data_IF_239908647708
#
_entry.id   IF_239908647708
#
_cell.length_a   1.000
_cell.length_b   1.000
_cell.length_c   1.000
_cell.angle_alpha   90.00
_cell.angle_beta   90.00
_cell.angle_gamma   90.00
#
_symmetry.space_group_name_H-M   'P 1'
#
loop_
_entity.id
_entity.type
_entity.pdbx_description
1 polymer ?
#
# COMPACT_ATOMS: atom_id res chain seq x y z
N UNK A 1 7.25 0.24 -33.55
CA UNK A 1 7.02 -1.18 -33.11
C UNK A 1 7.16 -0.48 -31.38
N UNK A 2 6.78 -0.60 -30.81
CA UNK A 2 6.62 -0.45 -28.96
C UNK A 2 7.84 -1.01 -28.25
N UNK A 3 8.44 0.21 -27.04
CA UNK A 3 9.66 -0.80 -26.48
C UNK A 3 8.49 -1.55 -25.32
N UNK A 4 9.64 -2.65 -24.46
CA UNK A 4 9.07 -3.01 -23.53
C UNK A 4 9.02 -2.47 -22.55
N UNK A 5 7.59 -2.74 -21.72
CA UNK A 5 7.22 -2.01 -20.56
C UNK A 5 7.68 -3.39 -19.09
N UNK A 6 8.30 -3.12 -18.45
CA UNK A 6 8.35 -4.17 -17.01
C UNK A 6 7.46 -3.34 -15.67
N UNK A 7 7.09 -3.98 -15.10
CA UNK A 7 6.58 -3.62 -14.17
C UNK A 7 7.53 -4.13 -12.45
N UNK A 8 7.81 -3.38 -11.84
CA UNK A 8 8.44 -3.68 -10.73
C UNK A 8 7.95 -3.50 -8.91
N UNK A 9 8.02 -4.33 -8.27
CA UNK A 9 7.40 -4.28 -7.07
C UNK A 9 8.23 -4.50 -6.19
N UNK A 10 7.81 -3.86 -5.11
CA UNK A 10 8.59 -3.90 -3.55
C UNK A 10 7.45 -4.03 -2.27
N UNK A 11 7.57 -4.90 -1.32
CA UNK A 11 6.89 -4.93 -0.80
C UNK A 11 7.43 -4.85 0.46
N UNK A 12 6.44 -4.14 1.76
CA UNK A 12 6.85 -4.11 3.10
C UNK A 12 5.36 -4.72 3.89
N UNK A 13 5.83 -4.22 5.25
CA UNK A 13 4.85 -5.01 6.51
C UNK A 13 4.99 -3.86 7.33
N UNK A 14 3.55 -3.79 7.71
CA UNK A 14 3.48 -3.22 9.16
C UNK A 14 2.41 -3.76 9.67
N UNK A 15 2.17 -3.40 11.08
CA UNK A 15 0.84 -4.34 11.81
C UNK A 15 0.94 -3.01 12.69
N UNK A 16 -0.78 -2.99 12.52
CA UNK A 16 -1.87 -1.85 13.15
C UNK A 16 -3.17 -2.55 13.93
N UNK A 17 -3.71 -1.64 14.42
CA UNK A 17 -4.74 -1.73 14.73
C UNK A 17 -5.78 -0.42 14.26
N UNK A 18 -7.11 -1.33 13.81
CA UNK A 18 -8.15 -0.60 13.31
C UNK A 18 -10.02 -1.28 14.06
N UNK A 19 -10.44 -0.41 13.84
CA UNK A 19 -12.42 -0.89 13.62
C UNK A 19 -13.13 -0.28 12.90
N UNK A 20 -14.22 -0.83 13.00
CA UNK A 20 -14.93 -0.55 12.01
C UNK A 20 -16.75 0.12 12.37
N UNK A 21 -16.38 1.53 12.43
CA UNK A 21 -17.42 2.01 13.67
C UNK A 21 -18.83 1.84 12.89
N UNK A 22 -18.80 1.97 11.18
CA UNK A 22 -20.28 1.98 10.49
C UNK A 22 -20.05 0.28 9.83
N UNK A 23 -21.32 0.04 9.88
CA UNK A 23 -21.40 -1.32 9.59
C UNK A 23 -22.56 -1.80 10.48
N UNK A 24 -22.72 -3.30 10.38
CA UNK A 24 -23.75 -4.06 11.26
C UNK A 24 -23.24 -4.51 12.46
N UNK A 25 -23.92 -4.08 13.69
CA UNK A 25 -23.69 -3.67 15.46
C UNK A 25 -23.26 -5.49 15.50
N UNK A 26 -22.70 -5.74 16.82
CA UNK A 26 -22.27 -6.86 17.53
C UNK A 26 -21.30 -7.60 16.39
N UNK A 27 -20.75 -7.20 15.14
CA UNK A 27 -19.85 -7.75 14.20
C UNK A 27 -18.02 -7.96 15.63
N UNK A 28 -16.94 -8.77 15.00
CA UNK A 28 -16.18 -8.47 15.39
C UNK A 28 -15.13 -7.62 15.19
N UNK A 29 -15.31 -7.02 13.74
CA UNK A 29 -14.44 -6.03 13.28
C UNK A 29 -14.93 -4.64 14.01
N UNK A 30 -16.40 -4.46 14.49
CA UNK A 30 -16.49 -3.45 15.25
C UNK A 30 -15.68 -2.96 16.08
N UNK A 31 -14.64 -3.97 17.10
CA UNK A 31 -13.88 -3.96 18.65
C UNK A 31 -12.66 -3.68 17.68
N UNK A 32 -11.90 -2.32 18.77
CA UNK A 32 -11.16 -2.37 17.88
C UNK A 32 -9.99 -3.89 18.12
N UNK A 33 -9.01 -4.06 17.37
CA UNK A 33 -8.41 -5.45 16.76
C UNK A 33 -7.58 -5.13 16.37
N UNK A 34 -6.11 -5.80 16.05
CA UNK A 34 -5.14 -5.67 15.27
C UNK A 34 -5.04 -6.61 13.90
N UNK A 35 -3.83 -6.62 12.79
CA UNK A 35 -3.41 -7.44 12.00
C UNK A 35 -2.02 -7.47 11.45
N UNK A 36 -1.70 -8.44 11.12
CA UNK A 36 -0.18 -7.76 10.14
C UNK A 36 -0.56 -7.75 8.79
N UNK A 37 -0.02 -6.60 8.38
CA UNK A 37 -0.55 -6.47 6.90
C UNK A 37 0.95 -6.17 5.97
N UNK A 38 0.41 -6.58 4.72
CA UNK A 38 1.45 -6.41 3.66
C UNK A 38 0.95 -5.64 2.66
N UNK A 39 1.68 -4.41 2.07
CA UNK A 39 1.78 -3.63 1.07
C UNK A 39 2.53 -3.84 0.36
N UNK A 40 2.56 -3.93 -1.42
CA UNK A 40 3.15 -3.92 -1.77
C UNK A 40 2.85 -2.71 -2.90
N UNK A 41 4.04 -1.96 -3.92
CA UNK A 41 3.87 -1.04 -4.68
C UNK A 41 4.64 -1.71 -5.73
N UNK A 42 4.30 -1.32 -7.29
CA UNK A 42 4.32 -1.40 -8.40
C UNK A 42 5.02 -0.42 -9.12
N UNK A 43 5.95 -0.49 -9.66
CA UNK A 43 5.94 0.93 -10.99
C UNK A 43 6.21 0.25 -11.96
N UNK A 44 5.84 0.90 -13.15
CA UNK A 44 5.61 0.58 -14.62
C UNK A 44 6.27 1.51 -15.22
N UNK A 45 7.22 0.92 -16.17
CA UNK A 45 7.19 1.58 -17.52
C UNK A 45 8.74 1.02 -17.97
N UNK A 46 9.73 1.78 -19.38
CA UNK A 46 10.68 1.12 -20.01
C UNK A 46 11.41 0.65 -18.87
N UNK A 47 12.63 -0.29 -19.27
CA UNK A 47 14.09 -0.12 -18.49
C UNK A 47 15.00 1.14 -18.87
N UNK A 48 15.09 1.57 -18.29
CA UNK A 48 16.18 3.50 -18.40
C UNK A 48 17.27 3.12 -18.71
N UNK A 49 18.23 3.71 -19.51
CA UNK A 49 19.76 3.67 -19.28
C UNK A 49 20.25 4.67 -18.58
N UNK A 50 21.26 4.78 -17.92
CA UNK A 50 22.14 3.10 -18.41
C UNK A 50 22.43 1.82 -17.57
N UNK A 51 21.49 2.42 -16.64
CA UNK A 51 20.92 1.27 -15.57
C UNK A 51 20.59 -0.27 -16.06
N UNK A 52 19.54 0.21 -16.97
CA UNK A 52 18.74 -0.40 -17.27
C UNK A 52 17.51 -0.93 -16.67
N UNK A 53 17.10 -0.08 -15.31
CA UNK A 53 15.99 -0.60 -14.31
C UNK A 53 14.50 0.53 -14.74
N UNK A 54 13.90 -0.18 -14.48
CA UNK A 54 12.15 0.90 -14.20
C UNK A 54 12.16 2.42 -13.53
N UNK A 55 12.86 2.00 -12.48
CA UNK A 55 13.02 2.44 -11.43
C UNK A 55 14.06 1.84 -10.40
N UNK A 56 14.86 2.97 -9.25
CA UNK A 56 15.10 2.16 -7.91
C UNK A 56 14.53 1.65 -7.13
N UNK A 57 14.92 -0.17 -6.93
CA UNK A 57 14.08 -0.70 -6.11
C UNK A 57 14.28 -0.12 -4.51
N UNK A 58 15.78 0.20 -4.37
CA UNK A 58 16.11 0.45 -3.15
C UNK A 58 15.62 1.91 -2.36
N UNK A 59 15.58 2.83 -3.50
CA UNK A 59 14.74 4.22 -3.61
C UNK A 59 13.22 4.11 -3.29
N UNK A 60 12.75 3.28 -4.12
CA UNK A 60 11.12 2.48 -3.79
C UNK A 60 11.37 2.06 -2.28
N UNK A 61 11.81 0.78 -1.62
CA UNK A 61 12.00 0.15 -0.28
C UNK A 61 11.93 2.12 0.25
N UNK A 62 12.55 2.97 0.38
CA UNK A 62 12.37 3.54 1.46
C UNK A 62 11.59 4.64 1.55
N UNK A 63 11.06 4.76 -0.18
CA UNK A 63 9.86 5.55 0.13
C UNK A 63 8.56 4.65 0.94
N UNK A 64 8.47 3.47 0.54
CA UNK A 64 7.44 2.50 0.66
C UNK A 64 7.42 2.61 2.60
N UNK A 65 8.15 2.17 2.81
CA UNK A 65 8.72 1.99 4.87
C UNK A 65 8.40 3.20 5.33
N UNK A 66 9.05 4.16 4.44
CA UNK A 66 8.55 5.62 5.43
C UNK A 66 6.97 5.53 5.80
N UNK A 67 6.40 5.55 4.22
CA UNK A 67 4.32 5.34 4.37
C UNK A 67 4.60 4.37 5.76
N UNK A 68 4.73 3.08 5.73
CA UNK A 68 4.33 2.11 6.42
C UNK A 68 4.70 1.79 7.95
N UNK A 69 5.70 2.75 8.16
CA UNK A 69 6.06 3.61 9.55
C UNK A 69 5.17 4.43 9.94
N UNK A 70 4.65 5.38 9.26
CA UNK A 70 3.63 5.85 9.42
C UNK A 70 2.53 5.17 10.19
N UNK A 71 2.12 3.87 9.97
CA UNK A 71 0.65 3.18 10.05
C UNK A 71 0.94 2.46 11.35
N UNK A 72 2.77 1.98 11.57
CA UNK A 72 3.11 0.99 12.26
C UNK A 72 3.05 0.98 13.77
N UNK A 73 2.04 0.18 14.35
CA UNK A 73 1.99 0.02 15.73
C UNK A 73 1.11 1.16 16.16
N UNK A 74 0.60 1.66 15.10
CA UNK A 74 -0.63 2.61 15.38
C UNK A 74 -2.32 2.15 15.19
N UNK A 75 -3.27 3.23 15.65
CA UNK A 75 -4.32 3.05 15.05
C UNK A 75 -4.94 3.58 14.15
N UNK A 76 -4.92 2.80 13.01
CA UNK A 76 -5.18 3.23 11.51
C UNK A 76 -6.34 4.28 12.03
N UNK A 77 -7.70 4.32 12.67
CA UNK A 77 -8.61 5.60 12.37
C UNK A 77 -8.37 6.73 12.98
N UNK A 78 -7.16 6.84 13.35
CA UNK A 78 -6.74 8.28 13.62
C UNK A 78 -5.35 8.89 12.62
N UNK A 79 -5.73 8.30 11.77
CA UNK A 79 -4.54 8.51 10.44
C UNK A 79 -5.34 9.70 9.72
N UNK A 80 -4.68 10.54 9.27
CA UNK A 80 -5.50 11.06 7.99
C UNK A 80 -5.96 10.58 6.88
N UNK A 81 -7.23 10.57 6.98
CA UNK A 81 -8.12 9.70 5.60
C UNK A 81 -8.19 8.43 5.73
N UNK A 82 -8.02 7.72 7.00
CA UNK A 82 -8.23 6.49 7.62
C UNK A 82 -9.54 6.39 8.43
N UNK A 83 -10.30 7.51 8.66
CA UNK A 83 -11.39 6.91 9.68
C UNK A 83 -12.09 6.12 9.18
N UNK A 84 -12.28 5.30 8.00
CA UNK A 84 -12.80 4.63 7.64
C UNK A 84 -11.67 3.38 6.58
N UNK A 85 -11.08 2.53 7.69
CA UNK A 85 -9.72 1.64 7.35
C UNK A 85 -9.89 0.85 6.83
N UNK A 86 -10.44 0.74 5.47
CA UNK A 86 -11.09 -0.28 4.79
C UNK A 86 -9.15 -0.76 3.49
N UNK A 87 -9.29 -1.98 3.62
CA UNK A 87 -7.79 -1.84 2.53
C UNK A 87 -7.96 -1.03 1.26
N UNK A 88 -9.28 -0.98 1.51
CA UNK A 88 -9.37 -0.11 -0.17
C UNK A 88 -8.84 1.33 0.02
N UNK A 89 -9.08 1.78 1.31
CA UNK A 89 -8.73 3.36 1.77
C UNK A 89 -7.10 3.28 2.21
N UNK A 90 -6.87 2.24 2.53
CA UNK A 90 -5.12 1.97 2.94
C UNK A 90 -4.15 2.21 1.41
N UNK A 91 -4.94 1.86 0.53
CA UNK A 91 -4.19 1.42 -0.98
C UNK A 91 -4.41 2.84 -1.53
N UNK A 92 -4.98 3.91 -1.05
CA UNK A 92 -5.80 5.31 -1.66
C UNK A 92 -4.53 5.81 -0.61
N UNK A 93 -4.30 5.57 0.75
CA UNK A 93 -3.64 6.37 1.14
C UNK A 93 -2.02 6.33 0.92
N UNK A 94 -1.70 4.69 0.84
CA UNK A 94 -0.16 4.90 -0.02
C UNK A 94 -0.16 5.29 -1.39
N UNK A 95 -1.09 4.98 -2.15
CA UNK A 95 -0.38 5.82 -3.26
C UNK A 95 -1.11 7.60 -3.52
N UNK A 96 -1.24 8.03 -2.57
CA UNK A 96 -1.43 9.54 -2.83
C UNK A 96 -0.07 9.90 -2.02
N UNK A 97 1.07 9.07 -1.12
CA UNK A 97 2.17 9.62 -0.63
C UNK A 97 2.97 9.28 -1.55
N UNK A 98 2.81 8.08 -2.43
CA UNK A 98 3.78 7.49 -3.14
C UNK A 98 4.17 7.82 -4.79
N UNK A 99 2.98 8.51 -5.82
CA UNK A 99 2.34 8.77 -6.70
C UNK A 99 3.90 10.26 -6.81
N UNK A 100 3.68 11.21 -5.89
CA UNK A 100 4.62 12.23 -6.26
C UNK A 100 6.10 11.43 -6.29
N UNK A 101 6.33 10.66 -5.49
CA UNK A 101 7.77 10.44 -5.68
C UNK A 101 8.11 9.53 -6.81
N UNK A 102 7.21 8.63 -7.20
CA UNK A 102 6.71 7.59 -8.76
C UNK A 102 5.76 8.00 -9.29
N UNK A 103 5.68 8.93 -10.21
CA UNK A 103 4.79 9.31 -10.90
C UNK A 103 4.55 8.19 -11.72
N UNK A 104 5.32 6.94 -12.21
CA UNK A 104 4.96 5.51 -12.67
C UNK A 104 4.31 4.63 -11.94
N UNK A 105 3.83 5.13 -10.33
CA UNK A 105 3.08 3.86 -9.73
C UNK A 105 2.16 3.25 -10.64
N UNK A 106 1.85 1.98 -10.89
CA UNK A 106 1.26 1.65 -11.38
C UNK A 106 0.25 0.69 -10.22
N UNK A 107 0.45 0.25 -9.40
CA UNK A 107 -0.54 -0.41 -8.91
C UNK A 107 -0.07 -0.76 -7.24
N UNK A 108 -0.95 -0.63 -6.54
CA UNK A 108 -0.66 -0.65 -5.07
C UNK A 108 -1.85 -2.14 -4.22
N UNK A 109 -1.15 -2.95 -3.78
CA UNK A 109 -1.73 -4.17 -3.37
C UNK A 109 -1.29 -4.37 -1.58
N UNK A 110 -2.57 -4.24 -0.71
CA UNK A 110 -2.46 -4.09 0.76
C UNK A 110 -3.23 -5.38 1.08
N UNK A 111 -2.77 -6.36 2.06
CA UNK A 111 -3.41 -7.58 1.61
C UNK A 111 -3.12 -7.46 3.70
N UNK A 112 -3.80 -8.58 4.39
CA UNK A 112 -3.96 -9.55 5.54
C UNK A 112 -3.55 -10.48 5.41
N UNK A 113 -1.86 -10.93 5.22
CA UNK A 113 -1.82 -12.71 4.91
C UNK A 113 -2.30 -13.48 5.88
N UNK A 114 -2.49 -13.53 6.80
CA UNK A 114 -3.23 -14.19 7.84
C UNK A 114 -4.48 -14.95 7.62
N UNK A 115 -5.05 -13.54 7.01
CA UNK A 115 -6.52 -13.86 6.94
C UNK A 115 -7.01 -14.47 5.25
N UNK A 116 -6.07 -14.06 4.48
CA UNK A 116 -6.15 -14.62 3.31
C UNK A 116 -6.70 -13.42 2.62
N UNK A 117 -6.74 -12.30 2.79
CA UNK A 117 -7.66 -11.04 2.25
C UNK A 117 -6.56 -10.19 1.70
N UNK A 118 -7.10 -9.35 0.47
CA UNK A 118 -5.99 -8.55 0.07
C UNK A 118 -6.75 -7.25 -0.92
N UNK A 119 -6.54 -6.71 -1.52
CA UNK A 119 -7.32 -5.26 -2.34
C UNK A 119 -6.04 -4.66 -3.22
N UNK A 120 -6.08 -4.95 -4.25
CA UNK A 120 -5.12 -4.25 -5.41
C UNK A 120 -6.00 -2.73 -5.80
N UNK A 121 -5.29 -1.86 -5.72
CA UNK A 121 -5.40 -0.54 -6.75
C UNK A 121 -4.99 -0.79 -7.81
N UNK A 122 -5.27 -0.44 -9.25
CA UNK A 122 -4.77 -0.36 -10.44
C UNK A 122 -5.12 1.35 -10.41
N UNK A 123 -3.67 1.78 -11.19
CA UNK A 123 -3.49 3.30 -11.16
C UNK A 123 -3.33 3.75 -12.75
N UNK A 124 -3.64 3.01 -13.50
CA UNK A 124 -3.19 2.79 -14.79
C UNK A 124 -4.96 2.67 -15.82
#
# INVERSE_FOLDING_TARGET
>A
MSQPSFEITKAATFDAAHYFAEGPENRPYSNIHGHSFRVEASVRGPALEPVGWVADLAALETALKAVANQLDHGLLNEKPGLDRPTLEHLCLYFAERLIPVFPGLSRIVVSRPTLGESCALSLT
#
